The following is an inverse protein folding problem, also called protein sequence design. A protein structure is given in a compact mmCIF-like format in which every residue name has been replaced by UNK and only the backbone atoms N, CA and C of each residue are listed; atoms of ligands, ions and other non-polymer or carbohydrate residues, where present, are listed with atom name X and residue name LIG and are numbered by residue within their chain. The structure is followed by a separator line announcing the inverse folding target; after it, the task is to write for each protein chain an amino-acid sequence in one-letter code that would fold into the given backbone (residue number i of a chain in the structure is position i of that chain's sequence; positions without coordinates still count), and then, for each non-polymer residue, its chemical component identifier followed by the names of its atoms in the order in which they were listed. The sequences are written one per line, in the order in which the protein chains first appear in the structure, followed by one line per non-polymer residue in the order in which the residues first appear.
data_IF_749845031100
#
_entry.id   IF_749845031100
#
_cell.length_a   1.000
_cell.length_b   1.000
_cell.length_c   1.000
_cell.angle_alpha   90.00
_cell.angle_beta   90.00
_cell.angle_gamma   90.00
#
_symmetry.space_group_name_H-M   'P 1'
#
loop_
_entity.id
_entity.type
_entity.pdbx_description
1 polymer ?
#
# COMPACT_ATOMS: atom_id res chain seq x y z
N UNK A 1 32.45 85.63 -3.52
CA UNK A 1 32.85 85.17 -5.51
C UNK A 1 33.47 83.45 -5.26
N UNK A 2 33.41 83.05 -3.74
CA UNK A 2 33.61 81.92 -3.75
C UNK A 2 32.82 80.52 -3.70
N UNK A 3 31.80 81.01 -3.66
CA UNK A 3 30.04 80.14 -3.73
C UNK A 3 29.85 79.79 -5.00
N UNK A 4 30.04 79.83 -6.09
CA UNK A 4 29.68 80.00 -7.54
C UNK A 4 30.33 78.22 -8.04
N UNK A 5 31.64 78.01 -7.34
CA UNK A 5 31.83 76.57 -8.09
C UNK A 5 31.56 75.22 -7.56
N UNK A 6 31.06 75.58 -5.87
CA UNK A 6 30.80 73.83 -5.47
C UNK A 6 30.04 73.20 -5.91
N UNK A 7 28.51 73.54 -6.58
CA UNK A 7 27.57 73.26 -6.59
C UNK A 7 27.47 72.15 -8.12
N UNK A 8 28.70 72.36 -8.85
CA UNK A 8 27.81 71.00 -9.93
C UNK A 8 28.87 69.70 -10.50
N UNK A 9 29.21 69.49 -9.32
CA UNK A 9 30.11 68.04 -9.05
C UNK A 9 29.81 67.22 -7.95
N UNK A 10 28.12 67.36 -7.53
CA UNK A 10 27.87 66.18 -6.66
C UNK A 10 26.40 65.38 -7.66
N UNK A 11 27.23 64.10 -7.74
CA UNK A 11 26.06 63.48 -8.45
C UNK A 11 25.79 62.37 -7.49
N UNK A 12 24.22 62.22 -6.97
CA UNK A 12 23.69 60.83 -6.40
C UNK A 12 23.25 59.87 -7.54
N UNK A 13 23.49 58.63 -7.81
CA UNK A 13 23.60 57.60 -8.50
C UNK A 13 23.14 56.51 -8.17
N UNK A 14 21.69 55.72 -8.49
CA UNK A 14 21.67 54.57 -8.06
C UNK A 14 22.86 53.36 -8.69
N UNK A 15 23.82 52.83 -8.28
CA UNK A 15 24.64 51.60 -8.55
C UNK A 15 23.58 50.62 -8.77
N UNK A 16 23.48 49.67 -10.09
CA UNK A 16 23.02 48.40 -10.16
C UNK A 16 24.39 47.47 -9.82
N UNK A 17 24.79 46.60 -9.29
CA UNK A 17 25.33 45.42 -9.38
C UNK A 17 24.84 44.29 -10.11
N UNK A 18 26.20 43.60 -10.67
CA UNK A 18 25.67 42.32 -11.98
C UNK A 18 24.90 41.37 -10.80
N UNK A 19 23.75 40.93 -11.57
CA UNK A 19 23.04 39.77 -10.70
C UNK A 19 21.80 40.27 -9.45
N UNK A 20 22.33 41.55 -9.50
CA UNK A 20 20.95 41.86 -8.30
C UNK A 20 19.68 42.66 -8.51
N UNK A 21 19.12 42.69 -8.19
CA UNK A 21 17.65 43.56 -8.36
C UNK A 21 17.56 44.54 -7.58
N UNK A 22 17.76 45.26 -8.68
CA UNK A 22 17.34 47.12 -7.94
C UNK A 22 16.30 47.07 -7.30
N UNK A 23 16.73 47.63 -5.90
CA UNK A 23 16.10 47.25 -4.17
C UNK A 23 15.47 48.67 -4.17
N UNK A 24 16.61 49.80 -5.22
CA UNK A 24 16.71 51.01 -4.75
C UNK A 24 16.52 52.07 -5.93
N UNK A 25 15.93 52.82 -5.96
CA UNK A 25 15.82 53.91 -7.26
C UNK A 25 16.36 55.44 -6.93
N UNK A 26 16.80 56.19 -7.76
CA UNK A 26 16.89 57.35 -7.36
C UNK A 26 16.17 58.42 -8.39
N UNK A 27 15.26 59.13 -8.07
CA UNK A 27 14.66 59.97 -9.32
C UNK A 27 14.88 61.37 -9.11
N UNK A 28 14.35 61.87 -9.96
CA UNK A 28 15.14 63.28 -9.84
C UNK A 28 15.44 64.39 -9.63
N UNK A 29 16.34 65.13 -9.92
CA UNK A 29 16.87 66.31 -9.11
C UNK A 29 15.86 67.34 -9.35
N UNK A 30 14.83 67.34 -8.42
CA UNK A 30 13.90 68.71 -8.09
C UNK A 30 14.91 69.88 -7.35
N UNK A 31 15.00 71.03 -7.80
CA UNK A 31 14.98 72.24 -7.45
C UNK A 31 16.37 72.73 -8.13
N UNK A 32 16.60 74.22 -7.74
CA UNK A 32 17.37 74.81 -8.56
C UNK A 32 18.95 75.11 -7.80
N UNK A 33 20.22 75.17 -8.23
CA UNK A 33 21.60 75.18 -8.54
C UNK A 33 21.95 74.77 -7.04
N UNK A 34 21.35 75.55 -6.64
CA UNK A 34 21.57 75.60 -4.30
C UNK A 34 20.40 75.12 -3.57
N UNK A 35 19.59 74.17 -3.80
CA UNK A 35 18.43 73.07 -3.12
C UNK A 35 17.97 72.13 -3.80
N UNK A 36 19.37 71.24 -4.34
CA UNK A 36 18.65 70.44 -5.15
C UNK A 36 18.11 69.22 -4.13
N UNK A 37 16.97 68.53 -4.72
CA UNK A 37 16.73 67.43 -3.42
C UNK A 37 16.63 65.77 -4.71
N UNK A 38 17.20 64.74 -3.97
CA UNK A 38 17.20 63.67 -4.54
C UNK A 38 16.09 62.77 -3.71
N UNK A 39 15.15 62.11 -4.57
CA UNK A 39 14.25 61.04 -3.79
C UNK A 39 14.80 59.96 -3.70
N UNK A 40 15.44 59.33 -3.04
CA UNK A 40 15.64 57.48 -3.13
C UNK A 40 14.41 56.52 -2.37
N UNK A 41 14.17 56.15 -2.99
CA UNK A 41 13.22 55.11 -2.79
C UNK A 41 13.04 53.65 -3.20
N UNK A 42 12.50 53.22 -1.47
CA UNK A 42 13.38 51.58 -2.05
C UNK A 42 11.61 50.81 -2.54
N UNK A 43 12.10 50.08 -3.44
CA UNK A 43 10.60 49.08 -3.69
C UNK A 43 10.48 48.05 -2.47
N UNK A 44 9.17 48.14 -2.79
CA UNK A 44 8.46 46.86 -1.46
C UNK A 44 8.54 46.17 -2.02
N UNK A 45 8.03 45.75 -3.47
CA UNK A 45 7.93 44.22 -4.13
C UNK A 45 9.38 43.65 -4.67
N UNK A 46 10.35 44.65 -4.67
CA UNK A 46 11.45 43.97 -5.05
C UNK A 46 12.08 43.71 -3.50
N UNK A 47 12.17 44.20 -2.78
CA UNK A 47 12.21 43.60 -1.09
C UNK A 47 11.50 42.19 -1.41
N UNK A 48 10.42 41.98 -1.36
CA UNK A 48 9.39 41.22 -1.28
C UNK A 48 9.98 39.50 -1.91
N UNK A 49 10.30 40.15 -3.10
CA UNK A 49 10.80 38.96 -4.66
C UNK A 49 12.33 38.65 -4.01
N UNK A 50 12.88 39.31 -3.45
CA UNK A 50 14.25 38.77 -3.07
C UNK A 50 14.34 37.82 -1.83
N UNK A 51 13.24 38.31 -0.40
CA UNK A 51 13.03 37.66 0.50
C UNK A 51 12.37 36.11 0.06
N UNK A 52 11.71 36.55 -0.67
CA UNK A 52 10.70 35.13 -0.95
C UNK A 52 11.31 34.40 -1.90
N UNK A 53 11.70 34.49 -2.74
CA UNK A 53 13.41 33.87 -3.31
C UNK A 53 14.11 33.00 -2.70
N UNK A 54 14.66 33.65 -1.56
CA UNK A 54 15.83 33.34 -0.36
C UNK A 54 15.57 32.33 0.07
N UNK A 55 13.57 32.59 1.02
CA UNK A 55 13.47 31.88 2.11
C UNK A 55 13.08 30.48 0.85
N UNK A 56 12.58 30.32 -0.35
CA UNK A 56 12.38 29.51 -0.73
C UNK A 56 13.73 28.56 -0.92
N UNK A 57 14.42 29.16 -1.53
CA UNK A 57 15.75 28.56 -1.55
C UNK A 57 16.47 27.70 -0.59
N UNK A 58 16.32 28.70 0.77
CA UNK A 58 16.81 28.09 1.63
C UNK A 58 16.22 26.86 2.17
N UNK A 59 15.15 26.71 2.22
CA UNK A 59 13.90 25.50 2.37
C UNK A 59 14.10 24.18 1.35
N UNK A 60 14.99 23.16 1.96
CA UNK A 60 15.37 21.62 1.06
C UNK A 60 13.83 20.66 1.81
N UNK A 61 13.38 20.44 0.81
CA UNK A 61 12.34 18.90 1.46
C UNK A 61 12.79 17.90 0.31
N UNK A 62 13.59 16.52 0.84
CA UNK A 62 13.84 15.66 0.10
C UNK A 62 12.84 14.23 0.85
N UNK A 63 12.35 13.46 -0.26
CA UNK A 63 11.96 11.85 -0.23
C UNK A 63 13.45 10.63 -0.12
N UNK A 64 13.36 9.97 0.74
CA UNK A 64 14.13 8.67 0.49
C UNK A 64 12.80 7.62 0.68
N UNK A 65 13.61 6.94 -0.22
CA UNK A 65 12.45 4.80 0.24
C UNK A 65 11.26 5.64 -0.56
N UNK A 66 10.70 5.03 0.14
CA UNK A 66 8.51 4.95 -0.45
C UNK A 66 8.31 6.18 -0.76
N UNK A 67 8.97 7.40 -0.30
CA UNK A 67 8.42 8.75 -0.37
C UNK A 67 8.86 9.77 -0.86
N UNK A 68 7.95 10.57 -2.15
CA UNK A 68 8.72 11.00 -3.19
C UNK A 68 8.17 12.22 -3.00
N UNK A 69 8.87 13.48 -3.56
CA UNK A 69 8.49 15.07 -3.16
C UNK A 69 9.11 15.36 -4.44
N UNK A 70 7.46 16.27 -4.88
CA UNK A 70 7.37 17.31 -5.66
C UNK A 70 7.26 18.74 -5.43
N UNK A 71 7.61 19.65 -5.91
CA UNK A 71 7.34 20.93 -6.11
C UNK A 71 6.86 21.65 -6.81
N UNK A 72 5.77 22.84 -6.40
CA UNK A 72 5.08 23.16 -7.43
C UNK A 72 5.57 25.38 -7.38
N UNK A 73 5.87 26.21 -7.75
CA UNK A 73 5.64 27.51 -7.35
C UNK A 73 3.97 28.40 -8.33
N UNK A 74 3.32 28.65 -7.44
CA UNK A 74 1.99 29.53 -7.69
C UNK A 74 1.81 30.67 -7.01
N UNK A 75 1.50 31.55 -7.75
CA UNK A 75 1.52 33.10 -7.29
C UNK A 75 2.62 33.88 -5.92
N UNK A 76 3.52 32.91 -6.06
CA UNK A 76 5.36 33.16 -5.22
C UNK A 76 4.89 32.73 -4.30
N UNK A 77 3.80 31.36 -4.20
CA UNK A 77 4.07 30.35 -2.72
C UNK A 77 4.63 29.08 -3.42
N UNK A 78 5.53 28.27 -3.09
CA UNK A 78 6.42 27.38 -3.23
C UNK A 78 5.71 25.64 -2.45
N UNK A 79 4.86 25.12 -3.25
CA UNK A 79 4.11 24.07 -2.26
C UNK A 79 5.24 22.77 -2.50
N UNK A 80 5.63 21.78 -1.69
CA UNK A 80 5.95 20.74 -1.30
C UNK A 80 4.76 19.47 -1.23
N UNK A 81 4.81 18.78 -2.40
CA UNK A 81 3.90 17.27 -1.88
C UNK A 81 4.37 16.47 -1.84
N UNK A 82 4.28 15.38 -0.88
CA UNK A 82 4.76 14.54 -0.23
C UNK A 82 3.63 13.09 -0.60
N UNK A 83 4.45 12.27 -1.60
CA UNK A 83 3.70 11.36 -1.98
C UNK A 83 4.11 10.21 -1.38
N UNK A 84 3.48 9.22 -0.50
CA UNK A 84 4.01 8.11 -0.45
C UNK A 84 3.21 6.85 -0.97
N UNK A 85 4.06 6.02 -1.53
CA UNK A 85 3.47 4.94 -2.80
C UNK A 85 2.52 3.60 -1.67
N UNK A 86 1.76 4.04 -2.33
CA UNK A 86 0.40 2.45 -1.53
C UNK A 86 0.74 1.15 -2.39
N UNK A 87 1.60 0.47 -1.50
CA UNK A 87 1.39 -0.93 -1.57
C UNK A 87 0.03 -1.79 -1.58
N UNK A 88 0.10 -3.05 -2.99
CA UNK A 88 -1.24 -3.52 -2.84
C UNK A 88 -0.49 -4.90 -2.29
N UNK A 89 -0.91 -6.09 -1.80
CA UNK A 89 -1.30 -7.37 -1.46
C UNK A 89 -2.08 -8.28 -1.64
N UNK A 90 -2.03 -8.90 -2.46
CA UNK A 90 -2.47 -9.87 -3.24
C UNK A 90 -2.79 -11.20 -3.00
N UNK A 91 -3.49 -12.09 -3.20
CA UNK A 91 -3.88 -13.85 -3.05
C UNK A 91 -2.91 -14.36 -4.31
N UNK A 92 -2.05 -15.18 -4.03
CA UNK A 92 -1.98 -16.07 -5.00
C UNK A 92 -2.67 -17.56 -5.09
N UNK A 93 -3.53 -17.25 -6.05
CA UNK A 93 -4.84 -18.77 -5.99
C UNK A 93 -3.90 -19.94 -6.22
N UNK A 94 -3.16 -19.54 -6.59
CA UNK A 94 -2.32 -21.49 -6.92
C UNK A 94 -1.68 -21.69 -5.51
N UNK A 95 -1.21 -21.28 -4.58
CA UNK A 95 -0.24 -21.37 -3.58
C UNK A 95 -0.86 -20.95 -2.32
N UNK A 96 -2.42 -19.78 -2.43
CA UNK A 96 -2.33 -19.11 -1.24
C UNK A 96 -1.84 -18.32 -0.32
N UNK A 97 -0.66 -18.08 -1.22
CA UNK A 97 0.44 -17.69 0.01
C UNK A 97 -0.39 -15.59 -0.75
N UNK A 98 0.35 -14.65 0.68
CA UNK A 98 -0.49 -13.30 0.37
C UNK A 98 1.35 -12.51 0.02
N UNK A 99 1.22 -11.84 -0.93
CA UNK A 99 2.80 -11.07 -1.41
C UNK A 99 2.61 -9.65 -1.86
N UNK A 100 3.45 -9.09 -2.64
CA UNK A 100 2.66 -7.57 -2.94
C UNK A 100 2.51 -7.71 -4.28
N UNK A 101 1.57 -6.98 -4.94
CA UNK A 101 1.51 -7.09 -6.52
C UNK A 101 2.53 -6.92 -7.28
N UNK A 102 2.48 -7.83 -8.26
CA UNK A 102 3.70 -8.32 -9.45
C UNK A 102 4.51 -8.98 -8.58
N UNK A 103 4.26 -9.34 -7.28
CA UNK A 103 5.72 -10.52 -6.76
C UNK A 103 5.18 -11.95 -7.42
N UNK A 104 5.93 -12.79 -7.01
CA UNK A 104 5.41 -14.18 -7.36
C UNK A 104 5.92 -15.09 -6.28
N UNK A 105 4.90 -15.84 -5.63
CA UNK A 105 5.13 -16.42 -4.74
C UNK A 105 5.45 -15.68 -3.46
N UNK A 106 5.45 -14.91 -3.46
CA UNK A 106 6.17 -13.57 -2.17
C UNK A 106 7.76 -13.67 -1.92
N UNK A 107 8.35 -14.49 -3.41
CA UNK A 107 9.85 -14.41 -2.98
C UNK A 107 10.15 -13.43 -3.96
N UNK A 108 10.01 -12.75 -4.83
CA UNK A 108 10.19 -11.78 -5.68
C UNK A 108 9.33 -10.71 -5.59
N UNK A 109 10.33 -9.77 -4.88
CA UNK A 109 10.23 -8.13 -5.05
C UNK A 109 9.41 -7.60 -5.57
N UNK A 110 7.77 -7.66 -5.58
CA UNK A 110 7.01 -6.97 -6.08
C UNK A 110 6.89 -5.14 -5.92
N UNK A 111 6.35 -4.41 -6.40
CA UNK A 111 6.15 -2.81 -5.80
C UNK A 111 6.42 -2.81 -4.55
N UNK A 112 7.42 -2.35 -3.48
CA UNK A 112 7.15 -1.54 -2.31
C UNK A 112 6.45 -0.48 -2.40
N UNK A 113 5.59 -0.57 -0.84
CA UNK A 113 4.87 0.39 -0.64
C UNK A 113 4.21 0.11 0.60
N UNK A 114 3.85 1.26 1.41
CA UNK A 114 3.08 1.33 2.23
C UNK A 114 1.84 0.69 2.17
N UNK A 115 1.45 -0.79 3.13
CA UNK A 115 -0.35 -1.21 2.74
C UNK A 115 -1.01 -0.63 4.08
N UNK A 116 -1.87 -0.22 3.07
CA UNK A 116 -2.85 0.38 4.06
C UNK A 116 -4.08 -0.52 5.05
N UNK A 117 -4.99 -0.28 5.83
CA UNK A 117 -5.23 -1.55 6.95
C UNK A 117 -6.56 -2.28 6.18
N UNK A 118 -7.36 -1.71 4.77
CA UNK A 118 -7.60 -1.95 4.23
C UNK A 118 -7.15 -2.98 3.54
N UNK A 119 -6.29 -2.73 2.65
CA UNK A 119 -5.02 -3.94 1.79
C UNK A 119 -4.87 -5.07 2.81
N UNK A 120 -4.93 -5.03 4.15
CA UNK A 120 -4.09 -5.91 4.75
C UNK A 120 -5.53 -6.73 4.83
N UNK A 121 -6.03 -6.19 5.07
CA UNK A 121 -7.65 -6.86 5.61
C UNK A 121 -8.41 -7.63 4.30
N UNK A 122 -8.51 -7.19 3.52
CA UNK A 122 -8.63 -7.69 1.88
C UNK A 122 -7.74 -9.20 2.06
N UNK A 123 -6.63 -8.55 2.18
CA UNK A 123 -5.93 -9.82 1.45
C UNK A 123 -6.15 -11.48 2.92
N UNK A 124 -5.69 -10.58 3.96
CA UNK A 124 -6.28 -11.77 5.03
C UNK A 124 -7.53 -12.27 4.39
N UNK A 125 -8.59 -11.44 4.66
CA UNK A 125 -9.94 -12.55 4.19
C UNK A 125 -10.16 -12.97 2.45
N UNK A 126 -9.18 -12.96 1.68
CA UNK A 126 -9.26 -13.52 0.55
C UNK A 126 -8.58 -15.02 0.93
N UNK A 127 -7.30 -14.65 1.17
CA UNK A 127 -6.37 -16.22 1.99
C UNK A 127 -7.60 -16.94 2.80
N UNK A 128 -8.22 -16.13 3.62
CA UNK A 128 -9.25 -16.81 4.54
C UNK A 128 -10.11 -18.09 3.82
N UNK A 129 -10.83 -17.09 3.31
CA UNK A 129 -11.77 -17.92 2.06
C UNK A 129 -11.29 -18.56 1.11
N UNK A 130 -9.46 -18.22 0.82
CA UNK A 130 -9.50 -19.45 -0.13
C UNK A 130 -9.24 -21.06 0.80
N UNK A 131 -8.58 -20.67 1.70
CA UNK A 131 -8.59 -21.62 2.72
C UNK A 131 -9.52 -22.50 3.35
N UNK A 132 -10.56 -22.15 3.46
CA UNK A 132 -11.71 -22.38 3.55
C UNK A 132 -12.45 -23.73 2.49
N UNK A 133 -12.43 -22.71 1.27
CA UNK A 133 -13.39 -23.44 0.19
C UNK A 133 -12.20 -24.74 -0.02
N UNK A 134 -10.80 -24.51 0.09
CA UNK A 134 -10.02 -25.75 -0.31
C UNK A 134 -10.31 -26.99 0.92
N UNK A 135 -10.53 -26.67 2.07
CA UNK A 135 -10.84 -27.66 3.45
C UNK A 135 -12.53 -28.36 2.59
N UNK A 136 -13.21 -27.20 2.29
CA UNK A 136 -14.31 -27.89 1.89
C UNK A 136 -14.50 -28.68 1.02
N UNK A 137 -13.75 -28.68 -0.13
CA UNK A 137 -13.46 -28.87 -1.42
C UNK A 137 -12.21 -30.64 -1.01
N UNK A 138 -11.40 -30.41 -0.22
CA UNK A 138 -10.74 -31.58 0.45
C UNK A 138 -11.72 -32.51 1.00
N UNK A 139 -12.80 -32.37 2.01
CA UNK A 139 -13.68 -32.87 3.03
C UNK A 139 -14.33 -33.45 2.10
N UNK A 140 -15.40 -33.11 1.07
CA UNK A 140 -16.07 -33.68 -0.13
C UNK A 140 -15.62 -34.30 -0.69
N UNK A 141 -13.94 -34.37 -1.24
CA UNK A 141 -13.83 -35.63 -1.77
C UNK A 141 -12.80 -36.63 -1.18
N UNK A 142 -12.55 -36.44 0.28
CA UNK A 142 -12.48 -37.53 1.36
C UNK A 142 -13.44 -39.03 1.03
N UNK A 143 -12.43 -39.65 0.90
CA UNK A 143 -13.33 -40.98 0.53
C UNK A 143 -12.70 -42.37 1.49
N UNK A 144 -14.02 -43.05 1.86
CA UNK A 144 -13.66 -44.06 3.16
C UNK A 144 -13.96 -45.39 2.28
N UNK A 145 -13.18 -46.22 2.33
CA UNK A 145 -13.42 -47.91 1.17
C UNK A 145 -13.43 -48.34 2.43
N UNK A 146 -14.45 -49.62 1.80
CA UNK A 146 -15.43 -50.64 2.42
C UNK A 146 -15.11 -51.74 1.70
N UNK A 147 -14.41 -53.00 2.69
CA UNK A 147 -14.27 -54.16 1.69
C UNK A 147 -14.76 -54.98 2.62
N UNK A 148 -15.53 -56.19 1.10
CA UNK A 148 -16.08 -57.16 2.22
C UNK A 148 -15.34 -58.50 1.80
N UNK A 149 -15.10 -59.75 2.23
CA UNK A 149 -14.69 -61.13 1.88
C UNK A 149 -14.23 -61.21 0.42
N UNK A 150 -15.41 -61.04 -0.41
CA UNK A 150 -16.07 -61.08 -1.66
C UNK A 150 -16.36 -59.55 -2.22
N UNK A 151 -16.39 -59.75 -3.61
CA UNK A 151 -17.01 -58.45 -4.35
C UNK A 151 -15.83 -57.03 -4.30
N UNK A 152 -16.51 -56.24 -5.08
CA UNK A 152 -15.68 -54.84 -5.55
C UNK A 152 -15.84 -54.04 -4.26
N UNK A 153 -14.45 -53.41 -3.51
CA UNK A 153 -14.54 -52.36 -2.72
C UNK A 153 -15.69 -51.12 -2.82
N UNK A 154 -16.34 -51.14 -1.74
CA UNK A 154 -17.51 -49.80 -1.49
C UNK A 154 -16.52 -48.60 -1.44
N UNK A 155 -16.34 -47.48 -2.00
CA UNK A 155 -16.32 -46.27 -2.07
C UNK A 155 -17.22 -45.55 -1.71
N UNK A 156 -17.41 -44.67 -0.71
CA UNK A 156 -18.24 -43.55 -0.13
C UNK A 156 -17.60 -42.31 0.18
N UNK A 157 -17.68 -40.94 -0.19
CA UNK A 157 -17.45 -40.09 0.41
C UNK A 157 -18.04 -39.45 1.66
N UNK A 158 -17.58 -38.74 2.24
CA UNK A 158 -18.16 -37.79 3.13
C UNK A 158 -19.47 -37.50 3.30
N UNK A 159 -20.44 -37.88 3.75
CA UNK A 159 -21.81 -37.70 3.84
C UNK A 159 -22.41 -38.12 2.96
N UNK A 160 -21.89 -39.58 2.43
CA UNK A 160 -22.86 -40.74 1.36
C UNK A 160 -23.26 -41.64 2.37
N UNK A 161 -24.12 -42.41 2.37
CA UNK A 161 -24.65 -43.22 2.57
C UNK A 161 -24.02 -44.63 2.72
N UNK A 162 -23.06 -45.52 3.64
CA UNK A 162 -22.79 -46.66 3.40
C UNK A 162 -23.74 -47.46 3.90
N UNK A 163 -25.10 -48.25 3.12
CA UNK A 163 -26.09 -49.44 3.38
C UNK A 163 -25.30 -50.75 3.39
N UNK A 164 -25.40 -51.75 4.54
CA UNK A 164 -25.22 -52.79 4.60
C UNK A 164 -26.48 -54.02 5.56
N UNK A 165 -26.70 -54.68 4.18
CA UNK A 165 -28.03 -55.21 3.99
C UNK A 165 -27.85 -56.99 4.37
N UNK A 166 -28.58 -57.75 5.82
CA UNK A 166 -28.62 -58.83 5.51
C UNK A 166 -29.49 -59.78 4.95
N UNK A 167 -30.55 -58.85 3.42
CA UNK A 167 -31.24 -59.52 3.14
C UNK A 167 -32.93 -60.15 3.59
N UNK A 168 -33.05 -60.35 5.30
CA UNK A 168 -33.75 -60.67 5.86
C UNK A 168 -34.83 -59.06 5.99
N UNK A 169 -35.88 -59.09 5.51
CA UNK A 169 -36.47 -57.44 5.60
C UNK A 169 -38.12 -57.54 6.82
N UNK A 170 -38.37 -58.50 7.12
CA UNK A 170 -39.30 -58.96 8.21
C UNK A 170 -38.19 -59.18 9.52
N UNK A 171 -39.01 -57.69 10.48
CA UNK A 171 -38.46 -57.48 11.91
C UNK A 171 -38.19 -58.62 12.95
N UNK A 172 -39.72 -59.09 12.46
CA UNK A 172 -40.21 -60.44 13.42
C UNK A 172 -39.55 -62.09 13.12
N UNK A 173 -38.68 -61.81 12.14
CA UNK A 173 -37.44 -63.26 11.45
C UNK A 173 -36.01 -62.80 12.30
N UNK A 174 -35.72 -61.50 12.65
CA UNK A 174 -34.40 -61.39 13.31
C UNK A 174 -34.25 -61.56 14.52
N UNK A 175 -33.47 -62.28 15.53
CA UNK A 175 -33.12 -62.30 16.48
C UNK A 175 -31.67 -61.24 17.09
N UNK A 176 -32.20 -61.40 18.51
CA UNK A 176 -30.30 -60.59 19.38
C UNK A 176 -29.52 -61.21 19.54
N UNK A 177 -27.98 -61.14 19.28
CA UNK A 177 -27.24 -61.87 20.70
C UNK A 177 -26.71 -62.55 19.32
N UNK A 178 -27.12 -63.38 18.12
CA UNK A 178 -26.20 -64.54 17.51
C UNK A 178 -25.48 -63.94 16.74
N UNK A 179 -24.75 -63.03 16.47
CA UNK A 179 -23.57 -62.10 15.78
C UNK A 179 -22.56 -61.43 16.56
N UNK A 180 -21.38 -61.71 16.71
CA UNK A 180 -20.29 -60.60 17.53
C UNK A 180 -19.18 -60.28 16.54
N UNK A 181 -19.04 -58.48 16.54
CA UNK A 181 -18.23 -58.33 15.90
C UNK A 181 -17.06 -57.68 16.46
N UNK A 182 -15.94 -58.10 16.42
CA UNK A 182 -14.03 -58.38 16.36
C UNK A 182 -13.83 -57.62 16.12
N UNK A 183 -12.95 -56.66 16.40
CA UNK A 183 -12.01 -55.87 16.10
C UNK A 183 -10.56 -56.61 15.69
N UNK A 184 -9.77 -56.76 15.16
CA UNK A 184 -8.23 -57.19 15.10
C UNK A 184 -7.31 -55.89 15.03
N UNK A 185 -7.75 -54.80 15.43
CA UNK A 185 -7.01 -53.63 16.15
C UNK A 185 -6.37 -52.78 14.82
N UNK A 186 -6.23 -53.53 13.70
CA UNK A 186 -5.32 -53.03 12.65
C UNK A 186 -6.54 -53.27 11.22
N UNK A 187 -7.08 -52.67 11.46
CA UNK A 187 -8.56 -52.38 10.50
C UNK A 187 -9.42 -53.35 9.95
N UNK A 188 -9.99 -54.41 10.28
CA UNK A 188 -10.67 -55.22 10.13
C UNK A 188 -11.47 -55.62 11.40
N UNK A 189 -12.74 -55.89 11.08
CA UNK A 189 -14.21 -55.91 12.02
C UNK A 189 -14.34 -57.15 11.15
N UNK A 190 -14.10 -58.39 12.44
CA UNK A 190 -14.45 -59.48 11.72
C UNK A 190 -15.94 -59.59 12.17
N UNK A 191 -16.58 -60.41 11.24
CA UNK A 191 -18.44 -60.64 11.89
C UNK A 191 -18.27 -62.54 12.29
N UNK A 192 -18.64 -63.01 13.22
CA UNK A 192 -18.60 -63.58 13.57
C UNK A 192 -20.23 -64.65 14.14
N UNK A 193 -20.48 -65.27 14.05
CA UNK A 193 -21.47 -66.03 14.94
C UNK A 193 -21.49 -66.67 15.86
N UNK A 194 -22.42 -66.66 16.52
CA UNK A 194 -22.58 -66.83 18.10
C UNK A 194 -22.59 -68.66 17.94
N UNK A 195 -21.78 -69.53 19.32
CA UNK A 195 -21.83 -71.08 19.15
C UNK A 195 -23.23 -71.57 19.61
#
# INVERSE_FOLDING_TARGET
NAQTAASSTEKVVAKTLTGDNNLATVTGQTGTAKNETYEVAVSENAVKAVAVNAAQDAVKVAGTGLATVSDATAAGVKTYTVNVEEGKLVLDDTTGNIGAAGSTQGTTAGKDGVATTQNVAKAINDAVTKANANNAQALADAEHKFDGDTGTTSVRKHGEVLSIKGGVTTPADLTTGNIGVVSDGTGTLNVKLAK
#
